data_IF_819129509366
#
_entry.id   IF_819129509366
#
_cell.length_a   1.000
_cell.length_b   1.000
_cell.length_c   1.000
_cell.angle_alpha   90.00
_cell.angle_beta   90.00
_cell.angle_gamma   90.00
#
_symmetry.space_group_name_H-M   'P 1'
#
loop_
_entity.id
_entity.type
_entity.pdbx_description
1 polymer ?
#
# COMPACT_ATOMS: atom_id res chain seq x y z
N UNK A 1 -34.11 -15.67 -11.02
CA UNK A 1 -34.13 -15.28 -12.24
C UNK A 1 -35.16 -14.98 -12.98
N UNK A 2 -35.07 -13.61 -13.21
CA UNK A 2 -35.88 -12.75 -13.93
C UNK A 2 -35.90 -12.58 -15.13
N UNK A 3 -36.91 -13.40 -16.47
CA UNK A 3 -37.08 -13.46 -17.82
C UNK A 3 -37.62 -11.99 -18.07
N UNK A 4 -37.12 -11.12 -18.61
CA UNK A 4 -37.52 -9.77 -19.24
C UNK A 4 -37.70 -9.89 -20.69
N UNK A 5 -39.07 -9.88 -20.91
CA UNK A 5 -40.10 -10.10 -22.27
C UNK A 5 -39.28 -8.75 -23.25
N UNK A 6 -38.56 -9.05 -24.19
CA UNK A 6 -38.40 -8.15 -24.85
C UNK A 6 -39.18 -8.17 -26.24
N UNK A 7 -39.36 -6.90 -27.00
CA UNK A 7 -39.86 -6.75 -27.98
C UNK A 7 -39.06 -6.96 -28.92
N UNK A 8 -39.22 -7.26 -30.07
CA UNK A 8 -38.61 -7.81 -31.13
C UNK A 8 -37.43 -7.34 -31.96
N UNK A 9 -36.53 -8.12 -32.78
CA UNK A 9 -35.27 -6.91 -33.37
C UNK A 9 -34.38 -6.95 -32.88
N UNK A 10 -33.48 -7.45 -31.82
CA UNK A 10 -32.10 -7.56 -31.99
C UNK A 10 -31.73 -8.80 -30.63
N UNK A 11 -31.33 -10.03 -31.46
CA UNK A 11 -31.38 -10.98 -30.64
C UNK A 11 -29.66 -11.14 -29.89
N UNK A 12 -29.29 -10.08 -28.91
CA UNK A 12 -28.08 -10.50 -28.74
C UNK A 12 -27.49 -11.45 -27.64
N UNK A 13 -26.95 -12.72 -28.34
CA UNK A 13 -26.19 -13.66 -27.82
C UNK A 13 -24.91 -13.84 -27.20
N UNK A 14 -24.90 -13.52 -25.53
CA UNK A 14 -23.48 -13.40 -25.02
C UNK A 14 -23.55 -14.11 -23.70
N UNK A 15 -22.52 -14.98 -23.37
CA UNK A 15 -22.67 -15.17 -21.93
C UNK A 15 -21.81 -14.58 -20.89
N UNK A 16 -22.79 -13.81 -19.78
CA UNK A 16 -22.47 -12.97 -19.24
C UNK A 16 -22.08 -13.64 -17.94
N UNK A 17 -20.95 -13.09 -17.25
CA UNK A 17 -20.66 -13.72 -15.55
C UNK A 17 -20.41 -12.67 -14.87
N UNK A 18 -21.79 -12.84 -13.78
CA UNK A 18 -21.45 -12.07 -12.80
C UNK A 18 -20.82 -12.39 -11.12
N UNK A 19 -19.13 -12.24 -11.29
CA UNK A 19 -18.73 -12.27 -9.91
C UNK A 19 -18.63 -11.39 -9.20
N UNK A 20 -18.81 -11.80 -7.80
CA UNK A 20 -19.24 -11.31 -6.68
C UNK A 20 -17.57 -10.88 -5.62
N UNK A 21 -17.22 -9.63 -5.37
CA UNK A 21 -15.88 -10.06 -4.80
C UNK A 21 -16.21 -9.67 -3.56
N UNK A 22 -15.45 -11.07 -3.37
CA UNK A 22 -15.66 -11.45 -1.66
C UNK A 22 -15.26 -9.96 -0.69
N UNK A 23 -15.83 -9.83 0.29
CA UNK A 23 -15.80 -8.59 1.45
C UNK A 23 -16.55 -7.11 0.58
N UNK A 24 -17.18 -7.26 -0.49
CA UNK A 24 -17.41 -5.93 -0.76
C UNK A 24 -18.82 -6.16 -1.62
N UNK A 25 -19.45 -5.09 -1.64
CA UNK A 25 -20.98 -5.07 -2.05
C UNK A 25 -20.50 -4.96 -3.65
N UNK A 26 -19.62 -4.85 -4.60
CA UNK A 26 -19.40 -4.98 -5.51
C UNK A 26 -19.81 -6.13 -6.27
N UNK A 27 -20.24 -6.09 -7.76
CA UNK A 27 -20.36 -7.14 -8.55
C UNK A 27 -19.70 -6.64 -10.00
N UNK A 28 -18.53 -7.87 -10.31
CA UNK A 28 -18.20 -7.59 -11.45
C UNK A 28 -18.76 -7.94 -12.53
N UNK A 29 -19.33 -7.29 -13.43
CA UNK A 29 -20.26 -7.74 -14.39
C UNK A 29 -19.09 -8.01 -15.78
N UNK A 30 -18.57 -9.63 -16.06
CA UNK A 30 -17.80 -9.32 -17.36
C UNK A 30 -18.75 -10.22 -18.45
N UNK A 31 -18.81 -9.47 -19.71
CA UNK A 31 -19.32 -9.96 -20.75
C UNK A 31 -18.48 -10.72 -22.03
N UNK A 32 -18.59 -11.89 -21.67
CA UNK A 32 -17.27 -12.52 -22.34
C UNK A 32 -17.99 -13.15 -23.80
N UNK A 33 -17.07 -12.90 -25.49
CA UNK A 33 -17.70 -13.32 -26.26
C UNK A 33 -18.79 -12.30 -27.34
N UNK A 34 -18.60 -11.19 -27.42
CA UNK A 34 -19.56 -10.21 -27.84
C UNK A 34 -18.79 -10.48 -29.12
N UNK A 35 -19.86 -11.10 -29.93
CA UNK A 35 -19.98 -10.87 -31.39
C UNK A 35 -20.49 -9.95 -32.09
N UNK A 36 -20.24 -8.86 -32.58
CA UNK A 36 -20.79 -7.64 -33.18
C UNK A 36 -21.87 -8.73 -34.28
N UNK A 37 -22.82 -9.17 -34.97
CA UNK A 37 -23.62 -9.64 -36.10
C UNK A 37 -23.18 -8.39 -36.68
N UNK A 38 -23.17 -8.60 -38.16
CA UNK A 38 -22.98 -7.52 -39.43
C UNK A 38 -24.32 -7.07 -39.69
N UNK A 39 -25.54 -6.69 -38.61
CA UNK A 39 -26.95 -5.79 -39.07
C UNK A 39 -26.14 -4.61 -39.33
N UNK A 40 -26.79 -4.10 -40.29
CA UNK A 40 -26.40 -2.30 -41.07
C UNK A 40 -27.68 -1.45 -40.23
N UNK A 41 -28.25 -2.17 -39.20
CA UNK A 41 -29.00 -1.74 -38.42
C UNK A 41 -29.54 -1.86 -36.90
N UNK A 42 -28.27 -1.89 -36.19
CA UNK A 42 -28.47 -1.74 -35.06
C UNK A 42 -29.16 -0.77 -34.31
N UNK A 43 -30.37 -0.30 -34.05
CA UNK A 43 -31.04 0.37 -33.03
C UNK A 43 -29.82 1.07 -31.86
N UNK A 44 -29.75 1.93 -31.95
CA UNK A 44 -28.81 2.68 -30.54
C UNK A 44 -29.74 1.76 -29.28
N UNK A 45 -28.59 1.13 -28.61
CA UNK A 45 -28.61 0.46 -27.45
C UNK A 45 -28.49 1.57 -26.30
N UNK A 46 -29.25 2.24 -25.94
CA UNK A 46 -29.82 2.98 -25.23
C UNK A 46 -29.40 1.87 -24.00
N UNK A 47 -27.98 1.72 -22.89
CA UNK A 47 -28.15 1.13 -21.97
C UNK A 47 -29.55 1.51 -20.63
N UNK A 48 -29.79 0.43 -20.19
CA UNK A 48 -31.45 0.68 -19.38
C UNK A 48 -30.34 2.08 -18.06
N UNK A 49 -31.36 3.09 -17.88
CA UNK A 49 -30.53 4.09 -17.00
C UNK A 49 -30.65 3.64 -16.09
N UNK A 50 -29.26 4.14 -14.94
CA UNK A 50 -28.35 2.88 -14.24
C UNK A 50 -29.70 3.37 -12.90
N UNK A 51 -29.81 2.56 -12.78
CA UNK A 51 -30.99 1.98 -11.55
C UNK A 51 -30.09 2.29 -10.10
N UNK A 52 -30.25 3.66 -9.49
CA UNK A 52 -29.75 4.00 -8.03
C UNK A 52 -30.12 2.83 -7.41
N UNK A 53 -29.38 2.10 -6.98
CA UNK A 53 -29.55 0.56 -6.06
C UNK A 53 -29.02 1.60 -4.92
N UNK A 54 -30.05 1.75 -3.40
CA UNK A 54 -29.52 2.58 -2.27
C UNK A 54 -28.53 1.46 -1.69
N UNK A 55 -27.68 0.98 -1.64
CA UNK A 55 -26.82 0.32 -0.86
C UNK A 55 -26.48 1.07 0.98
N UNK A 56 -27.15 0.79 2.04
CA UNK A 56 -26.62 1.05 3.41
C UNK A 56 -25.06 0.99 3.02
N UNK A 57 -24.93 2.15 3.20
CA UNK A 57 -23.21 2.76 3.93
C UNK A 57 -22.92 2.40 4.92
N UNK A 58 -22.55 1.69 5.57
CA UNK A 58 -22.52 1.58 7.15
C UNK A 58 -20.71 1.38 7.39
N UNK A 59 -20.07 2.39 8.23
CA UNK A 59 -18.91 2.52 8.37
C UNK A 59 -18.96 1.98 9.95
N UNK A 60 -17.68 1.23 9.42
CA UNK A 60 -17.56 1.04 11.19
C UNK A 60 -16.60 1.38 12.05
N UNK A 61 -17.29 2.55 12.84
CA UNK A 61 -16.29 3.40 13.72
C UNK A 61 -16.38 2.40 14.78
N UNK A 62 -14.82 2.21 14.83
CA UNK A 62 -14.40 1.05 15.58
C UNK A 62 -14.98 0.81 17.74
N UNK A 63 -14.90 2.85 17.79
CA UNK A 63 -14.95 2.56 19.47
C UNK A 63 -16.17 2.99 19.87
N UNK A 64 -17.86 3.16 19.20
CA UNK A 64 -18.68 3.65 19.89
C UNK A 64 -20.15 2.97 19.25
N UNK A 65 -20.79 1.76 19.73
CA UNK A 65 -22.14 1.50 19.45
C UNK A 65 -22.31 1.18 17.88
N UNK A 66 -23.82 0.56 17.70
CA UNK A 66 -24.83 -0.14 16.39
C UNK A 66 -24.00 1.11 15.23
N UNK A 67 -23.62 0.37 14.35
CA UNK A 67 -23.36 1.42 13.07
C UNK A 67 -24.40 1.67 13.02
N UNK A 68 -24.56 3.21 12.63
CA UNK A 68 -25.19 4.17 12.10
C UNK A 68 -25.26 4.48 10.51
N UNK A 69 -26.30 3.66 9.72
CA UNK A 69 -26.57 3.43 8.20
C UNK A 69 -27.09 4.91 7.80
N UNK A 70 -26.62 5.80 7.37
CA UNK A 70 -26.69 6.82 6.66
C UNK A 70 -27.11 6.69 5.00
N UNK A 71 -28.46 6.87 4.69
CA UNK A 71 -29.06 6.86 3.50
C UNK A 71 -28.58 7.69 2.39
N UNK A 72 -27.21 8.00 1.23
CA UNK A 72 -27.16 8.77 0.82
C UNK A 72 -26.86 8.24 -0.70
N UNK A 73 -26.81 9.41 -1.56
CA UNK A 73 -26.86 8.54 -2.95
C UNK A 73 -25.03 8.37 -3.13
N UNK A 74 -24.80 7.46 -3.58
CA UNK A 74 -24.00 6.81 -4.45
C UNK A 74 -23.22 8.07 -4.98
N UNK A 75 -21.71 8.43 -4.98
CA UNK A 75 -20.60 9.07 -5.85
C UNK A 75 -20.51 8.48 -7.14
N UNK A 76 -21.24 9.22 -8.22
CA UNK A 76 -21.51 8.56 -9.51
C UNK A 76 -19.63 8.17 -9.98
N UNK A 77 -19.15 7.36 -10.02
CA UNK A 77 -18.26 6.50 -11.57
C UNK A 77 -16.08 7.42 -10.64
N UNK A 78 -16.47 8.50 -9.82
CA UNK A 78 -15.78 9.13 -10.37
C UNK A 78 -14.38 8.95 -9.17
N UNK A 79 -14.69 8.05 -8.54
CA UNK A 79 -13.75 7.84 -7.44
C UNK A 79 -13.24 6.43 -7.23
N UNK A 80 -13.32 5.64 -8.44
CA UNK A 80 -12.26 4.22 -8.80
C UNK A 80 -10.82 4.04 -8.52
N UNK A 81 -10.68 5.82 -8.86
CA UNK A 81 -9.36 6.06 -8.77
C UNK A 81 -8.50 6.90 -7.38
N UNK A 82 -9.45 7.31 -7.21
CA UNK A 82 -9.78 8.27 -5.78
C UNK A 82 -9.43 6.61 -4.67
N UNK A 83 -10.29 5.93 -4.75
CA UNK A 83 -9.85 4.71 -3.37
C UNK A 83 -8.87 3.87 -4.25
N UNK A 84 -8.07 4.02 -5.20
CA UNK A 84 -6.86 3.34 -5.99
C UNK A 84 -6.02 4.52 -5.33
N UNK A 85 -5.84 5.62 -4.93
CA UNK A 85 -5.01 6.82 -4.33
C UNK A 85 -4.96 6.50 -2.87
N UNK A 86 -6.49 6.36 -2.25
CA UNK A 86 -6.57 6.40 -1.08
C UNK A 86 -5.69 4.69 -0.42
N UNK A 87 -5.30 3.88 -1.10
CA UNK A 87 -4.64 2.73 -0.21
C UNK A 87 -3.07 3.79 0.24
N UNK A 88 -2.53 4.59 -0.53
CA UNK A 88 -1.46 4.85 0.07
C UNK A 88 -2.00 6.39 0.94
N UNK A 89 -2.95 6.51 1.57
CA UNK A 89 -2.97 7.48 2.06
C UNK A 89 -2.33 7.91 3.48
N UNK A 90 -1.69 9.27 3.11
CA UNK A 90 -0.93 9.18 4.54
C UNK A 90 -1.34 9.56 5.65
N UNK A 91 -2.84 9.39 5.86
CA UNK A 91 -3.53 9.85 6.85
C UNK A 91 -3.00 9.11 8.18
N UNK A 92 -2.26 8.04 7.73
CA UNK A 92 -2.02 7.42 9.39
C UNK A 92 -0.61 7.77 10.12
N UNK A 93 -0.12 8.99 10.01
CA UNK A 93 0.76 9.49 10.47
C UNK A 93 0.66 11.04 10.58
N UNK A 94 0.43 10.79 12.06
CA UNK A 94 0.42 12.11 13.02
C UNK A 94 1.27 12.54 13.02
N UNK A 95 1.40 13.72 12.05
CA UNK A 95 2.55 15.31 12.15
C UNK A 95 3.15 15.03 12.99
N UNK A 96 4.10 15.59 13.01
CA UNK A 96 5.39 15.71 14.18
C UNK A 96 5.66 17.36 13.70
N UNK A 97 4.97 18.17 14.77
CA UNK A 97 5.78 20.02 14.20
C UNK A 97 7.61 19.54 14.26
N UNK A 98 8.02 20.39 13.73
CA UNK A 98 9.59 20.79 14.24
C UNK A 98 9.78 21.47 15.44
N UNK A 99 8.69 21.88 15.75
CA UNK A 99 9.31 22.95 16.84
C UNK A 99 8.84 22.15 17.73
N UNK A 100 8.27 21.25 18.12
CA UNK A 100 8.25 19.95 19.01
C UNK A 100 8.76 19.38 19.94
N UNK A 101 9.28 19.58 20.70
CA UNK A 101 10.50 18.53 21.50
C UNK A 101 10.47 17.02 20.59
N UNK A 102 9.56 16.22 21.05
CA UNK A 102 10.06 14.88 20.00
C UNK A 102 10.31 15.19 18.38
N UNK A 103 9.85 16.27 17.54
CA UNK A 103 10.78 16.47 16.33
C UNK A 103 12.18 16.73 15.89
N UNK A 104 12.23 17.30 17.23
CA UNK A 104 13.60 18.23 17.41
C UNK A 104 14.64 17.02 17.69
N UNK A 105 13.97 15.99 18.76
CA UNK A 105 14.83 15.23 19.21
C UNK A 105 15.33 14.30 18.04
N UNK A 106 14.14 13.71 17.28
CA UNK A 106 14.05 12.38 15.70
C UNK A 106 15.48 13.36 15.19
N UNK A 107 15.16 14.25 14.80
CA UNK A 107 16.13 14.83 13.84
C UNK A 107 17.47 14.52 14.56
N UNK A 108 17.96 15.44 15.95
CA UNK A 108 19.17 15.41 16.41
C UNK A 108 19.51 13.73 16.63
N UNK A 109 18.81 12.67 16.80
CA UNK A 109 18.89 11.27 17.72
C UNK A 109 19.32 10.15 16.14
N UNK A 110 18.30 10.95 14.65
CA UNK A 110 18.97 10.51 13.56
C UNK A 110 20.31 10.70 12.94
N UNK A 111 20.00 12.03 12.86
CA UNK A 111 21.88 12.64 12.76
C UNK A 111 23.32 12.18 13.02
N UNK A 112 22.65 12.21 14.50
CA UNK A 112 24.24 11.58 15.21
C UNK A 112 24.12 9.78 15.10
N UNK A 113 22.77 9.00 15.04
CA UNK A 113 22.69 7.79 14.56
C UNK A 113 23.69 7.79 13.15
N UNK A 114 23.35 8.40 12.26
CA UNK A 114 23.94 8.54 10.69
C UNK A 114 25.02 8.76 10.76
N UNK A 115 25.54 9.80 11.32
CA UNK A 115 27.04 10.13 11.65
C UNK A 115 28.03 9.04 12.31
N UNK A 116 27.17 7.96 13.49
CA UNK A 116 28.16 6.87 13.69
C UNK A 116 27.66 5.55 12.88
N UNK A 117 26.58 5.33 12.40
CA UNK A 117 26.24 4.03 10.59
C UNK A 117 27.76 4.65 9.80
N UNK A 118 28.24 5.94 9.70
CA UNK A 118 29.07 6.20 8.72
C UNK A 118 30.68 5.84 9.38
N UNK A 119 30.72 6.24 10.24
CA UNK A 119 32.01 5.82 10.90
C UNK A 119 32.15 4.39 10.87
N UNK A 120 31.16 3.54 11.58
CA UNK A 120 31.32 2.19 11.47
C UNK A 120 31.18 1.81 10.06
N UNK A 121 31.01 2.08 8.99
CA UNK A 121 31.10 2.15 7.63
C UNK A 121 32.26 2.15 7.10
N UNK A 122 32.85 3.10 8.04
CA UNK A 122 34.08 3.77 7.37
C UNK A 122 35.43 2.12 8.02
N UNK A 123 35.16 2.17 9.47
CA UNK A 123 36.14 1.05 10.18
C UNK A 123 35.67 -0.32 9.37
N UNK A 124 34.64 -0.66 9.05
CA UNK A 124 34.30 -1.70 8.60
C UNK A 124 35.11 -2.08 6.83
N UNK A 125 35.13 -0.64 6.33
CA UNK A 125 36.00 -0.69 5.00
C UNK A 125 37.76 -1.23 5.36
N UNK A 126 38.00 0.41 6.64
CA UNK A 126 38.91 0.45 6.56
C UNK A 126 39.76 -1.07 7.08
N UNK A 127 39.09 -1.39 7.91
CA UNK A 127 40.05 -3.08 9.08
C UNK A 127 39.15 -4.35 8.47
N UNK A 128 38.79 -4.22 7.67
CA UNK A 128 38.32 -5.55 6.94
C UNK A 128 39.20 -6.54 6.29
N UNK A 129 40.52 -6.51 6.70
CA UNK A 129 41.73 -7.42 7.05
C UNK A 129 41.49 -8.08 7.96
N UNK A 130 41.44 -7.43 9.32
CA UNK A 130 41.70 -8.33 10.48
C UNK A 130 40.49 -9.47 10.76
N UNK A 131 41.15 -10.59 11.82
CA UNK A 131 40.43 -11.89 11.46
C UNK A 131 39.20 -11.73 12.10
N UNK A 132 39.03 -10.78 12.94
CA UNK A 132 37.93 -10.47 13.87
C UNK A 132 36.83 -10.18 13.18
N UNK A 133 37.03 -9.00 11.57
CA UNK A 133 35.91 -8.98 11.30
C UNK A 133 35.63 -9.91 9.93
N UNK A 134 36.44 -10.84 9.32
CA UNK A 134 36.55 -12.04 8.59
C UNK A 134 35.63 -12.64 9.22
N UNK A 135 35.85 -13.00 10.79
CA UNK A 135 34.65 -14.11 10.97
C UNK A 135 33.96 -13.65 10.77
N UNK A 136 33.59 -12.30 11.17
CA UNK A 136 31.96 -11.73 11.11
C UNK A 136 31.16 -11.88 9.93
N UNK A 137 31.44 -12.37 8.84
CA UNK A 137 31.26 -12.26 7.34
C UNK A 137 31.00 -10.76 7.29
N UNK A 138 31.99 -10.10 6.52
CA UNK A 138 31.51 -8.67 6.30
C UNK A 138 30.80 -7.53 5.61
N UNK A 139 30.36 -9.06 4.71
CA UNK A 139 28.78 -9.00 3.74
C UNK A 139 27.68 -8.66 4.91
N UNK A 140 27.53 -9.33 5.43
CA UNK A 140 26.45 -8.68 6.38
C UNK A 140 26.58 -7.47 7.35
N UNK A 141 27.94 -6.88 8.08
CA UNK A 141 28.06 -5.72 8.38
C UNK A 141 27.54 -4.77 7.17
N UNK A 142 27.86 -4.83 5.95
CA UNK A 142 27.86 -3.74 4.77
C UNK A 142 25.98 -3.32 5.22
N UNK A 143 25.53 -5.18 4.49
CA UNK A 143 23.78 -5.03 4.95
C UNK A 143 23.04 -4.02 5.51
N UNK A 144 23.44 -4.12 7.16
CA UNK A 144 23.31 -3.80 8.15
C UNK A 144 23.41 -2.54 8.03
N UNK A 145 24.64 -1.90 7.60
CA UNK A 145 25.17 -0.52 7.60
C UNK A 145 23.64 -0.02 7.11
N UNK A 146 23.74 -0.53 5.96
CA UNK A 146 22.85 0.03 4.98
C UNK A 146 21.20 -0.01 5.58
N UNK A 147 20.95 -0.92 5.94
CA UNK A 147 19.69 -1.19 6.72
C UNK A 147 19.40 0.01 7.56
N UNK A 148 20.38 0.12 8.49
CA UNK A 148 20.81 1.62 9.30
C UNK A 148 20.39 2.81 9.16
N UNK A 149 21.36 3.28 7.63
CA UNK A 149 20.92 4.33 6.89
C UNK A 149 19.82 4.46 6.61
N UNK A 150 18.80 3.27 5.89
CA UNK A 150 17.01 3.58 5.86
C UNK A 150 16.35 4.31 6.74
N UNK A 151 16.94 3.60 8.08
CA UNK A 151 16.36 3.70 8.98
C UNK A 151 16.23 4.83 9.70
N UNK A 152 17.48 5.60 9.63
CA UNK A 152 18.17 6.93 10.42
C UNK A 152 17.57 7.75 9.48
N UNK A 153 17.58 7.53 8.13
CA UNK A 153 16.81 8.72 6.97
C UNK A 153 15.56 8.66 7.29
N UNK A 154 14.64 7.46 7.49
CA UNK A 154 13.13 7.45 7.64
C UNK A 154 12.62 8.20 9.14
N UNK A 155 13.75 8.20 10.43
CA UNK A 155 13.56 8.93 11.33
C UNK A 155 13.54 10.74 11.48
N UNK A 156 14.66 10.97 10.35
CA UNK A 156 14.75 12.25 9.96
C UNK A 156 13.83 12.51 9.30
N UNK A 157 13.09 12.21 8.61
CA UNK A 157 11.77 12.70 7.04
C UNK A 157 10.91 12.35 8.43
N UNK A 158 10.78 11.98 9.59
CA UNK A 158 9.02 11.44 10.03
C UNK A 158 8.82 13.07 10.17
N UNK A 159 9.35 14.02 11.29
CA UNK A 159 8.95 15.61 11.78
C UNK A 159 8.92 16.36 10.23
N UNK A 160 7.44 16.81 9.58
CA UNK A 160 7.63 18.25 8.78
C UNK A 160 6.29 17.85 8.13
N UNK A 161 5.89 19.00 7.45
CA UNK A 161 4.79 18.85 6.69
C UNK A 161 4.71 17.51 5.43
N UNK A 162 3.28 16.59 5.72
CA UNK A 162 2.85 15.52 4.73
C UNK A 162 2.91 16.37 3.37
N UNK A 163 3.65 15.80 2.55
CA UNK A 163 3.81 15.87 1.28
C UNK A 163 3.41 14.24 0.39
N UNK A 164 2.92 14.31 -0.73
CA UNK A 164 2.77 12.96 -1.33
C UNK A 164 4.05 11.96 -2.03
N UNK A 165 5.05 12.90 -2.12
CA UNK A 165 6.38 11.74 -2.61
C UNK A 165 7.14 11.89 -0.89
N UNK A 166 7.34 12.93 0.24
CA UNK A 166 7.56 12.29 1.43
C UNK A 166 7.06 10.87 2.19
N UNK A 167 5.85 11.23 2.03
CA UNK A 167 4.87 10.14 2.46
C UNK A 167 5.10 8.32 2.19
N UNK A 168 5.39 8.26 0.25
CA UNK A 168 6.00 6.99 -0.68
C UNK A 168 7.73 6.79 0.02
N UNK A 169 8.27 8.43 0.13
CA UNK A 169 9.37 7.94 1.29
C UNK A 169 9.50 7.16 1.61
N UNK A 170 8.73 7.82 2.81
CA UNK A 170 8.59 7.39 4.69
C UNK A 170 7.77 5.97 4.63
N UNK A 171 6.90 5.25 3.90
CA UNK A 171 6.98 3.78 3.73
C UNK A 171 7.77 3.17 3.51
N UNK A 172 8.57 3.25 2.13
CA UNK A 172 9.73 2.37 1.34
C UNK A 172 10.68 2.85 2.33
N UNK A 173 11.38 3.57 3.26
CA UNK A 173 12.09 3.47 3.90
C UNK A 173 12.17 3.13 5.28
N UNK A 174 10.64 3.29 5.80
CA UNK A 174 10.39 2.29 6.49
C UNK A 174 10.22 0.98 6.45
N UNK A 175 9.96 0.09 5.57
CA UNK A 175 10.16 -0.92 4.90
C UNK A 175 11.31 -1.56 4.47
N UNK A 176 11.91 -0.91 4.03
CA UNK A 176 13.29 -1.22 3.27
C UNK A 176 14.37 -1.70 4.46
N UNK A 177 14.53 -0.03 5.46
CA UNK A 177 15.19 -0.44 6.62
C UNK A 177 15.22 -1.20 7.41
N UNK A 178 13.78 -1.35 8.05
CA UNK A 178 13.29 -2.63 9.08
C UNK A 178 13.47 -4.07 8.38
N UNK A 179 13.51 -4.53 7.01
CA UNK A 179 13.33 -5.92 6.46
C UNK A 179 14.94 -6.07 6.65
N UNK A 180 15.41 -5.31 6.07
CA UNK A 180 17.23 -5.03 5.71
C UNK A 180 18.14 -5.31 7.42
N UNK A 181 17.44 -5.03 8.63
CA UNK A 181 18.24 -5.28 9.70
C UNK A 181 17.30 -6.32 10.24
N UNK A 182 16.58 -6.58 9.86
CA UNK A 182 15.58 -8.12 10.52
C UNK A 182 16.58 -9.51 9.32
N UNK A 183 16.24 -9.17 8.70
CA UNK A 183 16.85 -10.30 7.40
C UNK A 183 18.08 -10.69 7.73
N UNK A 184 18.92 -9.44 7.91
CA UNK A 184 20.45 -9.67 8.51
C UNK A 184 20.06 -10.29 9.92
N UNK A 185 19.77 -10.30 10.95
CA UNK A 185 19.55 -10.96 12.10
C UNK A 185 19.39 -12.51 12.07
N UNK A 186 17.82 -12.83 11.53
CA UNK A 186 17.61 -14.14 10.85
C UNK A 186 18.57 -14.80 9.90
N UNK A 187 18.95 -14.04 8.80
CA UNK A 187 20.06 -15.33 8.12
C UNK A 187 21.03 -15.72 9.36
N UNK A 188 21.73 -14.77 10.24
CA UNK A 188 23.14 -14.88 10.76
C UNK A 188 22.53 -15.86 12.00
N UNK A 189 21.61 -15.76 12.42
CA UNK A 189 20.85 -16.60 13.61
C UNK A 189 20.58 -18.16 13.20
N UNK A 190 20.01 -18.40 11.93
CA UNK A 190 19.82 -19.30 11.33
C UNK A 190 21.04 -20.05 11.00
N UNK A 191 22.07 -19.50 10.62
CA UNK A 191 23.67 -20.08 10.50
C UNK A 191 23.97 -20.57 11.70
N UNK A 192 23.69 -19.83 12.66
CA UNK A 192 24.27 -20.12 14.15
C UNK A 192 23.99 -21.55 14.53
N UNK A 193 22.31 -21.42 14.37
CA UNK A 193 21.75 -23.03 14.82
C UNK A 193 21.55 -23.90 13.85
N UNK A 194 22.11 -23.97 12.21
CA UNK A 194 22.60 -25.26 11.76
C UNK A 194 23.95 -26.16 12.49
N UNK A 195 24.69 -24.42 12.83
CA UNK A 195 26.05 -25.66 13.37
C UNK A 195 25.99 -26.00 14.79
N UNK A 196 25.37 -25.47 15.51
CA UNK A 196 24.96 -26.12 16.62
C UNK A 196 23.94 -27.44 17.02
#
# INVERSE_FOLDING_TARGET
GQQISSTPSCNWTGVWSVAEIRGTTAYLLAVDGYKRGNLTQCGEFRSPDPVEVQVPLCTEDKEIGPASCVEGPLPKSADLEAFRQNRFSCKTFQWVEYSSAPGILAVILGTLGLIMTFMLLAVLITYRGRYVLRAAAPTFGYIMCLGSVCSMIYIIMLPGEPSTPKCIGLEWMGLFGTTLLYMGLIIRSFRIWKIT
#
